data_IF_115100009314
#
_entry.id   IF_115100009314
#
_cell.length_a   1.000
_cell.length_b   1.000
_cell.length_c   1.000
_cell.angle_alpha   90.00
_cell.angle_beta   90.00
_cell.angle_gamma   90.00
#
_symmetry.space_group_name_H-M   'P 1'
#
loop_
_entity.id
_entity.type
_entity.pdbx_description
1 polymer ?
#
# COMPACT_ATOMS: atom_id res chain seq x y z
N UNK A 1 -30.43 2.32 -54.12
CA UNK A 1 -28.90 2.79 -53.74
C UNK A 1 -29.17 3.73 -51.89
N UNK A 2 -30.47 3.31 -51.39
CA UNK A 2 -30.59 3.32 -49.98
C UNK A 2 -29.53 2.53 -48.69
N UNK A 3 -29.06 1.40 -49.27
CA UNK A 3 -28.35 0.73 -48.46
C UNK A 3 -27.19 0.90 -48.28
N UNK A 4 -25.76 1.94 -49.12
CA UNK A 4 -25.05 2.14 -48.75
C UNK A 4 -24.85 3.37 -48.01
N UNK A 5 -25.53 4.41 -47.22
CA UNK A 5 -25.72 5.00 -46.27
C UNK A 5 -25.32 4.70 -44.73
N UNK A 6 -26.06 3.52 -44.36
CA UNK A 6 -26.22 2.57 -43.16
C UNK A 6 -25.00 1.78 -42.65
N UNK A 7 -23.83 1.41 -43.41
CA UNK A 7 -22.57 1.10 -43.62
C UNK A 7 -21.52 1.91 -42.94
N UNK A 8 -21.39 2.99 -42.97
CA UNK A 8 -20.99 3.82 -42.57
C UNK A 8 -21.01 4.98 -41.16
N UNK A 9 -22.14 4.78 -40.52
CA UNK A 9 -22.52 4.65 -38.82
C UNK A 9 -21.79 3.87 -38.18
N UNK A 10 -21.57 2.40 -38.50
CA UNK A 10 -21.09 1.55 -37.56
C UNK A 10 -19.83 1.39 -37.49
N UNK A 11 -18.66 2.07 -37.92
CA UNK A 11 -17.20 2.35 -37.90
C UNK A 11 -16.87 3.53 -36.98
N UNK A 12 -17.90 3.83 -36.64
CA UNK A 12 -17.27 5.32 -35.43
C UNK A 12 -16.92 5.24 -33.86
N UNK A 13 -17.90 3.85 -33.77
CA UNK A 13 -17.61 3.62 -31.99
C UNK A 13 -16.80 2.82 -31.62
N UNK A 14 -15.74 2.62 -32.33
CA UNK A 14 -14.91 1.73 -31.63
C UNK A 14 -13.35 2.43 -31.35
N UNK A 15 -13.60 3.62 -30.83
CA UNK A 15 -12.27 4.06 -30.30
C UNK A 15 -12.87 4.62 -28.81
N UNK A 16 -13.61 3.97 -28.70
CA UNK A 16 -13.21 4.11 -26.62
C UNK A 16 -11.99 4.09 -26.28
N UNK A 17 -11.12 4.64 -26.47
CA UNK A 17 -9.84 4.16 -25.45
C UNK A 17 -10.19 3.97 -24.30
N UNK A 18 -9.66 2.59 -23.86
CA UNK A 18 -9.26 2.17 -22.80
C UNK A 18 -8.36 2.95 -22.17
N UNK A 19 -8.37 4.39 -21.46
CA UNK A 19 -7.39 5.27 -20.68
C UNK A 19 -7.23 3.93 -19.65
N UNK A 20 -6.61 2.77 -20.00
CA UNK A 20 -6.37 2.25 -18.60
C UNK A 20 -4.94 2.93 -17.70
N UNK A 21 -5.87 3.14 -16.36
CA UNK A 21 -5.12 3.71 -15.50
C UNK A 21 -4.16 2.65 -14.95
N UNK A 22 -2.64 3.05 -14.53
CA UNK A 22 -1.89 1.57 -14.38
C UNK A 22 -2.14 1.23 -13.00
N UNK A 23 -2.97 -0.53 -13.19
CA UNK A 23 -3.56 -0.68 -12.09
C UNK A 23 -2.71 -0.84 -11.04
N UNK A 24 -2.78 -0.22 -9.98
CA UNK A 24 -1.70 -0.81 -8.77
C UNK A 24 -1.85 -1.70 -8.63
N UNK A 25 -0.67 -2.59 -7.87
CA UNK A 25 -0.17 -3.60 -7.55
C UNK A 25 -0.91 -4.16 -6.50
N UNK A 26 -1.57 -5.24 -6.28
CA UNK A 26 -2.73 -5.57 -5.26
C UNK A 26 -2.06 -5.21 -4.28
N UNK A 27 -1.16 -5.82 -3.85
CA UNK A 27 -0.24 -5.57 -2.17
C UNK A 27 -0.17 -3.97 -1.64
N UNK A 28 0.19 -3.40 -2.76
CA UNK A 28 0.52 -1.82 -2.69
C UNK A 28 -1.42 -1.41 -2.15
N UNK A 29 -1.93 -1.80 -3.03
CA UNK A 29 -3.30 -1.01 -3.12
C UNK A 29 -3.98 -1.74 -1.43
N UNK A 30 -4.13 -3.00 -1.24
CA UNK A 30 -4.18 -3.30 -0.05
C UNK A 30 -3.31 -2.92 1.54
N UNK A 31 -1.98 -2.03 1.47
CA UNK A 31 -1.31 -1.69 2.04
C UNK A 31 -1.44 -0.05 2.42
N UNK A 32 -2.29 0.41 1.34
CA UNK A 32 -2.80 1.90 0.88
C UNK A 32 -4.12 1.73 2.15
N UNK A 33 -4.90 0.99 1.63
CA UNK A 33 -6.39 0.47 2.44
C UNK A 33 -6.24 0.15 3.80
N UNK A 34 -5.13 -0.44 4.21
CA UNK A 34 -4.62 -0.45 5.85
C UNK A 34 -4.06 0.48 6.45
N UNK A 35 -3.39 1.23 5.89
CA UNK A 35 -3.26 2.82 5.99
C UNK A 35 -3.94 3.61 6.61
N UNK A 36 -5.02 3.96 5.70
CA UNK A 36 -6.39 4.15 5.91
C UNK A 36 -7.05 3.63 7.37
N UNK A 37 -7.27 2.34 6.79
CA UNK A 37 -8.17 1.59 8.65
C UNK A 37 -6.89 1.88 9.97
N UNK A 38 -5.62 2.04 9.91
CA UNK A 38 -4.56 2.81 10.97
C UNK A 38 -5.11 4.02 11.42
N UNK A 39 -5.43 4.74 10.48
CA UNK A 39 -5.41 6.42 10.22
C UNK A 39 -7.25 6.24 11.14
N UNK A 40 -8.09 5.84 11.00
CA UNK A 40 -9.53 5.46 11.63
C UNK A 40 -9.29 4.74 12.80
N UNK A 41 -7.44 3.77 13.42
CA UNK A 41 -7.92 3.11 14.53
C UNK A 41 -8.44 1.98 14.37
N UNK A 42 -8.72 1.49 13.02
CA UNK A 42 -9.40 0.26 12.93
C UNK A 42 -8.37 -0.87 12.95
N UNK A 43 -7.80 -1.31 13.95
CA UNK A 43 -6.49 -2.06 13.27
C UNK A 43 -6.97 -3.37 13.39
N UNK A 44 -7.87 -4.25 14.12
CA UNK A 44 -8.50 -5.69 13.35
C UNK A 44 -8.72 -5.62 11.78
N UNK A 45 -9.20 -4.39 11.00
CA UNK A 45 -9.02 -4.61 9.73
C UNK A 45 -7.28 -4.18 9.23
N UNK A 46 -7.09 -3.02 9.47
CA UNK A 46 -5.76 -2.95 8.67
C UNK A 46 -4.88 -4.12 9.12
N UNK A 47 -4.87 -5.24 10.35
CA UNK A 47 -4.21 -6.43 10.41
C UNK A 47 -4.83 -7.38 8.92
N UNK A 48 -5.94 -7.49 9.18
CA UNK A 48 -6.33 -8.46 8.07
C UNK A 48 -5.83 -8.02 6.39
N UNK A 49 -5.82 -6.95 6.12
CA UNK A 49 -5.54 -6.49 4.83
C UNK A 49 -4.04 -6.34 4.68
N UNK A 50 -3.08 -6.18 5.84
CA UNK A 50 -1.77 -6.33 5.46
C UNK A 50 -1.12 -7.79 5.66
N UNK A 51 -1.95 -8.59 6.26
CA UNK A 51 -1.56 -10.14 6.61
C UNK A 51 -1.90 -10.21 4.64
N UNK A 52 -2.85 -10.35 4.14
CA UNK A 52 -3.50 -10.70 2.65
C UNK A 52 -2.22 -10.02 1.71
N UNK A 53 -2.18 -8.33 2.11
CA UNK A 53 -1.51 -8.04 1.29
C UNK A 53 0.55 -8.76 1.37
N UNK A 54 0.64 -8.92 2.62
CA UNK A 54 2.03 -9.82 3.05
C UNK A 54 2.04 -11.37 2.21
N UNK A 55 1.04 -11.54 2.10
CA UNK A 55 0.86 -13.16 1.34
C UNK A 55 0.70 -13.37 -0.39
N UNK A 56 0.68 -12.18 -0.54
CA UNK A 56 1.32 -11.72 -2.16
C UNK A 56 2.35 -11.22 -2.01
N UNK A 57 3.09 -10.28 -1.55
CA UNK A 57 4.68 -9.88 -1.63
C UNK A 57 5.09 -10.16 -0.13
N UNK A 58 5.21 -10.58 0.43
CA UNK A 58 6.06 -10.70 1.74
C UNK A 58 7.14 -9.92 2.19
N UNK A 59 7.69 -9.20 0.91
CA UNK A 59 8.50 -8.28 1.30
C UNK A 59 8.36 -6.51 0.70
N UNK A 60 6.80 -6.67 0.57
CA UNK A 60 6.66 -5.44 0.56
C UNK A 60 6.88 -4.28 2.06
N UNK A 61 7.60 -3.26 1.88
CA UNK A 61 7.97 -2.49 2.73
C UNK A 61 6.99 -2.12 3.37
N UNK A 62 5.75 -1.13 2.55
CA UNK A 62 5.05 -0.42 3.26
C UNK A 62 4.30 -1.31 4.42
N UNK A 63 3.57 -2.32 3.84
CA UNK A 63 2.65 -3.55 4.45
C UNK A 63 3.75 -4.10 5.19
N UNK A 64 4.77 -4.27 5.47
CA UNK A 64 5.47 -5.18 6.65
C UNK A 64 5.66 -3.58 7.86
N UNK A 65 5.47 -2.20 7.53
CA UNK A 65 5.95 -0.59 8.35
C UNK A 65 4.30 -1.03 9.00
N UNK A 66 3.39 -0.66 7.80
CA UNK A 66 1.91 -0.57 8.72
C UNK A 66 1.40 -1.58 9.62
N UNK A 67 1.84 -2.79 8.85
CA UNK A 67 1.76 -4.11 10.75
C UNK A 67 2.48 -3.69 11.71
N UNK A 68 3.79 -3.37 11.43
CA UNK A 68 4.72 -2.87 12.80
C UNK A 68 3.97 -1.64 13.62
N UNK A 69 3.33 -1.08 13.11
CA UNK A 69 2.49 -0.13 13.42
C UNK A 69 1.75 -0.78 14.20
N UNK A 70 0.37 -1.00 13.47
CA UNK A 70 -0.55 -1.79 13.97
C UNK A 70 -0.41 -2.67 15.40
N UNK A 71 0.83 -3.74 15.50
CA UNK A 71 1.05 -4.29 16.46
C UNK A 71 1.85 -3.74 17.72
N UNK A 72 2.30 -2.17 16.99
CA UNK A 72 3.02 -2.02 18.29
C UNK A 72 1.94 -0.93 19.13
N UNK A 73 0.68 -0.33 18.19
CA UNK A 73 -0.84 0.15 18.94
C UNK A 73 -1.36 -1.12 19.45
N UNK A 74 -1.52 -1.94 19.39
CA UNK A 74 -2.27 -3.28 20.16
C UNK A 74 -1.22 -3.95 21.09
N UNK A 75 -0.09 -3.59 21.48
CA UNK A 75 1.04 -3.63 22.69
C UNK A 75 1.97 -5.04 22.54
N UNK A 76 1.71 -5.47 20.86
CA UNK A 76 2.41 -6.48 20.67
C UNK A 76 3.71 -6.44 20.26
N UNK A 77 4.88 -5.80 21.07
CA UNK A 77 5.97 -5.35 20.41
C UNK A 77 6.92 -5.94 19.91
N UNK A 78 6.88 -7.09 20.60
CA UNK A 78 7.74 -7.82 19.58
C UNK A 78 7.32 -8.44 18.31
N UNK A 79 6.67 -8.56 18.39
CA UNK A 79 6.00 -8.60 16.69
C UNK A 79 6.10 -7.60 16.00
N UNK A 80 6.12 -6.31 16.75
CA UNK A 80 6.22 -4.84 15.90
C UNK A 80 7.87 -4.89 15.47
N UNK A 81 8.38 -5.12 16.60
CA UNK A 81 10.52 -5.02 16.57
C UNK A 81 10.61 -6.00 15.06
N UNK A 82 9.75 -7.35 15.03
CA UNK A 82 10.45 -8.38 14.08
C UNK A 82 10.08 -7.88 12.48
N UNK A 83 9.10 -6.73 12.45
CA UNK A 83 8.62 -6.51 10.64
C UNK A 83 9.65 -4.97 10.77
N UNK A 84 9.58 -4.55 11.67
CA UNK A 84 10.85 -3.11 12.04
C UNK A 84 11.91 -4.04 11.11
N UNK A 85 12.52 -4.52 11.91
CA UNK A 85 14.22 -5.36 11.35
C UNK A 85 14.04 -6.01 10.12
N UNK A 86 12.49 -6.60 9.61
CA UNK A 86 12.54 -6.94 8.36
C UNK A 86 12.87 -5.51 7.52
N UNK A 87 12.29 -4.48 7.56
CA UNK A 87 12.52 -3.64 6.67
C UNK A 87 14.05 -3.31 6.38
N UNK A 88 14.87 -3.25 7.94
CA UNK A 88 16.43 -3.06 7.67
C UNK A 88 16.90 -3.79 6.68
N UNK A 89 16.33 -5.01 6.86
CA UNK A 89 17.27 -6.11 6.36
C UNK A 89 16.88 -6.01 4.73
N UNK A 90 15.85 -5.94 4.35
CA UNK A 90 15.79 -5.85 2.84
C UNK A 90 16.09 -4.46 2.59
N UNK A 91 17.08 -3.41 3.27
CA UNK A 91 17.15 -1.94 2.72
C UNK A 91 16.23 -1.34 2.14
N UNK A 92 15.19 -1.65 2.11
CA UNK A 92 13.88 -0.61 1.72
C UNK A 92 14.30 1.01 2.03
N UNK A 93 14.86 1.31 0.44
CA UNK A 93 14.75 3.02 0.36
C UNK A 93 13.80 3.92 0.09
N UNK A 94 12.47 3.28 0.04
CA UNK A 94 11.33 3.94 -0.63
C UNK A 94 11.25 5.16 0.38
N UNK A 95 10.56 5.90 -0.11
CA UNK A 95 9.88 7.04 1.02
C UNK A 95 8.52 7.25 1.11
N UNK A 96 8.20 7.52 2.35
CA UNK A 96 7.06 7.71 2.49
C UNK A 96 6.19 8.97 2.35
N UNK A 97 5.20 9.00 0.99
CA UNK A 97 4.50 10.21 0.69
C UNK A 97 3.57 10.64 1.46
N UNK A 98 2.68 9.79 2.56
CA UNK A 98 1.75 10.10 3.23
C UNK A 98 2.14 9.51 4.53
N UNK A 99 2.11 9.94 5.86
CA UNK A 99 2.13 9.53 7.19
C UNK A 99 1.13 10.18 8.13
N UNK A 100 0.67 9.51 9.20
CA UNK A 100 -0.20 9.98 9.50
C UNK A 100 0.56 10.34 11.18
N UNK A 101 1.77 10.54 11.16
CA UNK A 101 2.58 11.05 12.39
C UNK A 101 3.29 12.06 11.27
N UNK A 102 3.15 13.39 12.33
CA UNK A 102 3.68 14.68 11.52
C UNK A 102 5.41 14.55 11.58
N UNK A 103 6.14 14.55 10.05
CA UNK A 103 7.39 14.93 10.74
C UNK A 103 8.26 13.27 9.91
N UNK A 104 7.68 12.45 9.41
CA UNK A 104 7.73 11.29 8.67
C UNK A 104 7.34 11.15 7.24
N UNK A 105 6.86 12.15 6.76
CA UNK A 105 6.55 12.56 5.00
C UNK A 105 7.67 12.80 4.85
N UNK A 106 8.46 11.95 3.57
CA UNK A 106 9.79 11.96 2.41
C UNK A 106 10.51 11.29 3.69
N UNK A 107 10.84 10.83 4.64
CA UNK A 107 11.37 9.60 5.28
C UNK A 107 11.52 8.26 4.53
N UNK A 108 12.39 7.46 4.66
CA UNK A 108 12.95 6.53 4.00
C UNK A 108 12.37 5.72 5.01
N UNK A 109 11.59 4.39 4.25
CA UNK A 109 11.02 3.29 5.46
C UNK A 109 12.35 2.54 6.07
N UNK A 110 13.44 2.43 6.01
CA UNK A 110 14.59 2.09 7.29
C UNK A 110 15.16 3.47 8.35
N UNK A 111 14.79 4.18 7.56
CA UNK A 111 14.85 5.60 8.85
C UNK A 111 13.61 5.63 9.68
N UNK A 112 12.84 5.40 9.13
CA UNK A 112 11.47 4.93 9.86
C UNK A 112 11.45 4.09 10.76
N UNK A 113 11.57 2.81 10.44
CA UNK A 113 11.72 1.58 11.03
C UNK A 113 12.77 1.58 12.20
N UNK A 114 13.98 2.35 11.80
CA UNK A 114 15.01 3.02 12.76
C UNK A 114 13.96 3.48 14.25
N UNK A 115 13.86 4.90 13.74
CA UNK A 115 12.70 5.23 14.72
C UNK A 115 12.04 4.37 15.42
N UNK A 116 11.35 3.88 14.85
CA UNK A 116 10.19 3.18 16.07
C UNK A 116 10.88 2.16 16.57
N UNK A 117 12.17 1.61 16.42
CA UNK A 117 13.17 0.76 17.47
C UNK A 117 13.21 1.05 18.40
N UNK A 118 14.29 2.15 17.96
CA UNK A 118 14.30 3.25 19.20
C UNK A 118 13.56 3.99 20.04
N UNK A 119 12.03 4.24 19.85
CA UNK A 119 11.43 4.67 20.58
C UNK A 119 10.11 3.42 21.50
N UNK A 120 10.41 2.08 21.35
CA UNK A 120 9.68 1.12 21.70
C UNK A 120 9.76 0.81 23.15
#
# INVERSE_FOLDING_TARGET
MKIKLLFIIILAFLIAGCSSTPEKAPDVDLADQAFEAIAAKDYEKAEALLEVALSINPDNPYALLNLGVVYQNTGRIEKAREQYVKIILLDAKETVAKSNVKGMEGKSLVDIAKDNLENM
#
